data_IF_578321833024
#
_entry.id   IF_578321833024
#
_cell.length_a   1.000
_cell.length_b   1.000
_cell.length_c   1.000
_cell.angle_alpha   90.00
_cell.angle_beta   90.00
_cell.angle_gamma   90.00
#
_symmetry.space_group_name_H-M   'P 1'
#
loop_
_entity.id
_entity.type
_entity.pdbx_description
1 polymer ?
#
# COMPACT_ATOMS: atom_id res chain seq x y z
N UNK A 1 14.23 -5.98 17.30
CA UNK A 1 12.70 -6.82 16.77
C UNK A 1 12.26 -7.43 17.11
N UNK A 2 12.79 -8.22 18.04
CA UNK A 2 12.64 -9.32 18.85
C UNK A 2 10.89 -9.68 19.38
N UNK A 3 10.36 -7.96 20.19
CA UNK A 3 9.06 -8.09 20.59
C UNK A 3 8.03 -8.07 19.40
N UNK A 4 8.72 -7.44 18.15
CA UNK A 4 7.91 -7.54 16.75
C UNK A 4 7.27 -8.98 15.82
N UNK A 5 8.71 -9.78 16.00
CA UNK A 5 8.67 -10.99 15.78
C UNK A 5 7.46 -12.43 16.51
N UNK A 6 8.13 -12.06 17.56
CA UNK A 6 6.49 -12.42 18.48
C UNK A 6 5.05 -12.09 18.35
N UNK A 7 5.14 -10.88 18.29
CA UNK A 7 4.05 -10.34 17.99
C UNK A 7 3.52 -10.86 16.62
N UNK A 8 3.74 -11.17 15.44
CA UNK A 8 4.26 -11.96 14.21
C UNK A 8 3.50 -13.31 14.46
N UNK A 9 4.10 -13.80 15.44
CA UNK A 9 4.27 -15.08 15.75
C UNK A 9 3.25 -15.75 16.45
N UNK A 10 2.65 -14.56 17.30
CA UNK A 10 1.58 -14.80 17.42
C UNK A 10 0.25 -14.71 16.73
N UNK A 11 0.03 -13.44 15.83
CA UNK A 11 -0.80 -13.26 14.56
C UNK A 11 -0.87 -14.47 14.10
N UNK A 12 0.01 -14.90 13.69
CA UNK A 12 -0.12 -16.59 12.46
C UNK A 12 -0.37 -17.34 13.36
N UNK A 13 -0.14 -17.93 14.35
CA UNK A 13 -0.77 -18.77 15.64
C UNK A 13 -2.34 -18.88 15.70
N UNK A 14 -2.79 -17.61 15.67
CA UNK A 14 -4.04 -16.66 15.56
C UNK A 14 -4.93 -17.12 14.53
N UNK A 15 -4.33 -16.90 13.30
CA UNK A 15 -5.15 -17.15 12.18
C UNK A 15 -5.51 -18.99 12.01
N UNK A 16 -4.23 -19.57 12.22
CA UNK A 16 -4.79 -21.04 12.34
C UNK A 16 -5.97 -21.44 13.04
N UNK A 17 -6.36 -20.82 14.51
CA UNK A 17 -7.50 -21.18 15.22
C UNK A 17 -8.45 -20.76 13.93
N UNK A 18 -8.38 -20.08 13.32
CA UNK A 18 -9.69 -19.30 12.88
C UNK A 18 -10.46 -20.83 11.70
N UNK A 19 -11.68 -20.77 11.97
CA UNK A 19 -12.44 -22.08 11.54
C UNK A 19 -12.41 -21.94 9.19
N UNK A 20 -12.05 -22.76 8.70
CA UNK A 20 -11.95 -22.12 7.21
C UNK A 20 -13.20 -21.86 6.42
N UNK A 21 -14.22 -22.22 7.07
CA UNK A 21 -15.74 -21.37 6.99
C UNK A 21 -15.44 -20.51 6.93
N UNK A 22 -14.53 -19.98 8.20
CA UNK A 22 -15.35 -18.01 8.49
C UNK A 22 -15.29 -17.75 7.49
N UNK A 23 -16.45 -16.85 6.71
CA UNK A 23 -16.68 -15.71 6.00
C UNK A 23 -15.92 -14.33 6.36
N UNK A 24 -15.32 -12.92 5.81
CA UNK A 24 -15.67 -11.73 6.17
C UNK A 24 -16.27 -11.19 4.59
N UNK A 25 -17.49 -10.61 4.63
CA UNK A 25 -18.38 -10.05 3.20
C UNK A 25 -17.96 -11.73 2.62
N UNK A 26 -17.47 -11.23 1.31
CA UNK A 26 -17.55 -12.66 0.33
C UNK A 26 -16.33 -13.29 0.33
N UNK A 27 -14.84 -13.04 1.67
CA UNK A 27 -14.31 -13.89 1.54
C UNK A 27 -13.72 -14.54 2.17
N UNK A 28 -12.98 -15.30 2.10
CA UNK A 28 -12.51 -16.65 3.88
C UNK A 28 -11.97 -15.51 4.38
N UNK A 29 -12.14 -15.43 5.88
CA UNK A 29 -11.18 -14.60 6.61
C UNK A 29 -9.48 -14.82 6.60
N UNK A 30 -9.46 -16.01 6.62
CA UNK A 30 -7.81 -16.43 6.04
C UNK A 30 -7.39 -15.45 4.97
N UNK A 31 -7.68 -15.94 4.20
CA UNK A 31 -7.66 -14.88 2.97
C UNK A 31 -7.21 -13.77 2.48
N UNK A 32 -8.09 -12.82 3.45
CA UNK A 32 -8.29 -11.44 3.42
C UNK A 32 -7.09 -11.53 5.06
N UNK A 33 -7.23 -12.12 6.11
CA UNK A 33 -6.23 -11.99 6.71
C UNK A 33 -4.39 -12.34 6.37
N UNK A 34 -4.50 -13.13 5.54
CA UNK A 34 -2.95 -13.16 4.51
C UNK A 34 -2.71 -12.02 3.96
N UNK A 35 -3.48 -10.96 2.99
CA UNK A 35 -2.99 -9.49 2.97
C UNK A 35 -2.28 -9.09 4.24
N UNK A 36 -2.48 -8.67 4.97
CA UNK A 36 -2.14 -8.51 6.49
C UNK A 36 -0.94 -9.09 7.06
N UNK A 37 -1.04 -10.64 6.76
CA UNK A 37 0.34 -11.24 7.33
C UNK A 37 1.38 -10.56 6.44
N UNK A 38 1.18 -10.66 5.20
CA UNK A 38 2.21 -10.54 4.00
C UNK A 38 2.60 -8.79 4.23
N UNK A 39 1.75 -8.03 4.80
CA UNK A 39 1.90 -7.16 4.45
C UNK A 39 2.88 -6.85 5.70
N UNK A 40 2.65 -7.09 6.72
CA UNK A 40 3.36 -6.73 8.21
C UNK A 40 4.61 -7.69 7.95
N UNK A 41 4.89 -9.08 7.28
CA UNK A 41 6.45 -9.32 6.91
C UNK A 41 7.03 -8.59 6.48
N UNK A 42 6.60 -7.63 5.53
CA UNK A 42 7.31 -6.54 4.34
C UNK A 42 7.71 -5.80 5.28
N UNK A 43 6.74 -4.92 5.66
CA UNK A 43 7.05 -4.14 6.47
C UNK A 43 8.27 -4.25 8.14
N UNK A 44 8.08 -5.52 8.54
CA UNK A 44 9.22 -6.26 9.52
C UNK A 44 10.42 -6.13 8.43
N UNK A 45 10.75 -6.81 7.83
CA UNK A 45 12.20 -6.93 7.16
C UNK A 45 12.63 -5.71 6.55
N UNK A 46 11.41 -5.10 5.78
CA UNK A 46 12.14 -3.28 5.46
C UNK A 46 12.85 -2.60 6.87
N UNK A 47 12.36 -2.74 7.89
CA UNK A 47 12.81 -2.11 9.10
C UNK A 47 14.35 -2.80 9.81
N UNK A 48 14.32 -4.10 9.69
CA UNK A 48 15.40 -4.66 9.56
C UNK A 48 16.30 -4.33 8.49
N UNK A 49 16.14 -3.79 7.80
CA UNK A 49 17.28 -3.39 6.34
C UNK A 49 17.75 -4.74 5.61
N UNK A 50 16.37 -5.37 5.26
CA UNK A 50 16.50 -6.60 4.73
C UNK A 50 15.65 -6.02 3.52
N UNK A 51 15.29 -5.24 2.54
CA UNK A 51 14.65 -4.12 1.55
C UNK A 51 13.89 -5.38 0.49
N UNK A 52 15.29 -6.10 -0.25
CA UNK A 52 14.81 -6.79 -1.31
C UNK A 52 13.59 -8.13 -1.05
N UNK A 53 13.64 -8.91 0.37
CA UNK A 53 12.83 -9.70 1.08
C UNK A 53 11.75 -9.09 1.28
N UNK A 54 11.48 -7.45 2.13
CA UNK A 54 10.52 -6.87 2.39
C UNK A 54 9.59 -6.51 0.81
N UNK A 55 10.43 -6.23 -0.03
CA UNK A 55 9.73 -6.00 -1.90
C UNK A 55 9.17 -6.97 -1.87
N UNK A 56 9.59 -8.38 -1.65
CA UNK A 56 8.94 -9.45 -1.96
C UNK A 56 7.67 -9.93 -0.96
N UNK A 57 7.32 -9.50 0.11
CA UNK A 57 6.54 -9.72 1.06
C UNK A 57 5.43 -8.31 0.46
N UNK A 58 5.46 -7.37 -0.12
CA UNK A 58 4.88 -6.69 -0.18
C UNK A 58 3.91 -6.87 -1.59
N UNK A 59 5.01 -7.10 -2.10
CA UNK A 59 4.73 -7.52 -3.93
C UNK A 59 3.45 -8.46 -3.48
N UNK A 60 3.63 -9.62 -2.89
CA UNK A 60 2.86 -10.29 -2.17
C UNK A 60 1.71 -9.85 -1.91
N UNK A 61 1.36 -8.94 -0.89
CA UNK A 61 0.45 -8.23 -0.37
C UNK A 61 -0.58 -7.66 -1.15
N UNK A 62 0.29 -7.26 -2.44
CA UNK A 62 -0.28 -6.30 -3.69
C UNK A 62 -1.51 -7.79 -3.95
N UNK A 63 -0.55 -8.51 -4.63
CA UNK A 63 -1.32 -9.29 -5.49
C UNK A 63 -2.60 -10.69 -4.69
N UNK A 64 -2.16 -10.40 -2.76
CA UNK A 64 -3.07 -11.59 -2.49
C UNK A 64 -4.36 -10.54 -2.22
N UNK A 65 -4.43 -8.95 -2.01
CA UNK A 65 -5.50 -8.17 -2.10
C UNK A 65 -6.48 -7.86 -3.67
N UNK A 66 -5.48 -7.91 -4.61
CA UNK A 66 -6.10 -7.88 -5.64
C UNK A 66 -6.82 -9.02 -6.37
N UNK A 67 -6.27 -10.43 -5.98
CA UNK A 67 -6.86 -11.36 -5.83
C UNK A 67 -8.47 -11.77 -4.96
N UNK A 68 -8.43 -10.48 -4.01
CA UNK A 68 -10.04 -10.89 -3.12
C UNK A 68 -11.13 -10.86 -3.82
N UNK A 69 -12.22 -11.61 -3.80
CA UNK A 69 -13.38 -11.38 -4.48
C UNK A 69 -14.02 -10.06 -4.30
N UNK A 70 -14.59 -9.30 -4.84
CA UNK A 70 -15.44 -7.86 -4.79
C UNK A 70 -16.28 -8.15 -3.96
N UNK A 71 -16.05 -7.20 -3.33
CA UNK A 71 -17.36 -6.34 -1.75
C UNK A 71 -17.33 -5.19 -1.03
N UNK A 72 -18.25 -4.68 -1.28
CA UNK A 72 -18.76 -3.25 -0.89
C UNK A 72 -18.71 -3.18 0.87
N UNK A 73 -18.30 -2.75 1.51
CA UNK A 73 -17.19 -1.86 1.45
C UNK A 73 -15.81 -3.24 0.82
N UNK A 74 -14.95 -2.58 0.45
CA UNK A 74 -13.94 -3.70 0.20
C UNK A 74 -13.27 -4.56 1.36
N UNK A 75 -12.63 -5.34 0.88
CA UNK A 75 -12.58 -6.92 1.80
C UNK A 75 -11.04 -6.64 2.74
N UNK A 76 -10.16 -5.70 2.13
CA UNK A 76 -9.13 -4.86 2.45
C UNK A 76 -9.05 -3.16 2.30
N UNK A 77 -9.13 -2.68 3.55
CA UNK A 77 -9.77 -1.41 3.58
C UNK A 77 -8.34 -0.27 3.07
N UNK A 78 -6.80 -1.28 3.48
CA UNK A 78 -5.87 -0.13 3.29
C UNK A 78 -5.40 -0.89 2.20
N UNK A 79 -4.99 -0.37 1.35
CA UNK A 79 -4.06 -0.93 -0.03
C UNK A 79 -2.66 -1.46 0.18
N UNK A 80 -2.28 -2.53 -0.03
CA UNK A 80 -0.94 -2.68 0.19
C UNK A 80 -0.08 -2.01 -1.19
N UNK A 81 -0.57 -1.48 -1.84
CA UNK A 81 -0.03 -0.94 -2.90
C UNK A 81 0.83 0.97 -2.00
N UNK A 82 -0.20 1.51 -1.52
CA UNK A 82 0.53 2.56 -0.46
C UNK A 82 1.73 2.28 0.42
N UNK A 83 2.24 0.76 0.96
CA UNK A 83 3.53 1.11 1.54
C UNK A 83 4.26 0.03 0.60
N UNK A 84 3.93 -0.56 -0.07
CA UNK A 84 4.83 -0.90 -1.19
C UNK A 84 5.64 0.45 -1.81
N UNK A 85 4.84 1.51 -2.56
CA UNK A 85 5.20 1.94 -3.37
C UNK A 85 6.20 3.01 -2.45
N UNK A 86 5.76 3.33 -1.36
CA UNK A 86 6.42 4.50 -0.27
C UNK A 86 7.67 4.18 0.04
N UNK A 87 8.00 2.80 0.67
CA UNK A 87 9.00 2.06 0.95
C UNK A 87 9.96 1.77 -0.16
N UNK A 88 9.44 1.80 -1.51
CA UNK A 88 9.89 1.96 -2.84
C UNK A 88 10.72 2.78 -3.17
N UNK A 89 10.00 4.27 -2.75
CA UNK A 89 10.40 5.90 -3.37
C UNK A 89 11.55 5.67 -2.15
N UNK A 90 11.45 5.48 -0.66
CA UNK A 90 12.26 5.52 0.39
C UNK A 90 13.52 5.51 0.54
N UNK A 91 13.51 3.74 -0.78
CA UNK A 91 15.16 3.37 -1.36
C UNK A 91 15.55 4.11 -2.63
N UNK A 92 15.16 5.27 -3.18
CA UNK A 92 14.74 5.65 -4.03
C UNK A 92 14.76 5.21 -5.71
N UNK A 93 13.95 3.86 -5.43
CA UNK A 93 13.04 3.39 -6.59
C UNK A 93 12.05 4.11 -7.08
N UNK A 94 12.08 5.04 -7.49
CA UNK A 94 11.02 5.80 -7.40
C UNK A 94 10.10 5.50 -9.15
N UNK A 95 10.83 5.21 -10.01
CA UNK A 95 10.21 4.32 -11.02
C UNK A 95 9.05 2.99 -11.33
N UNK A 96 9.59 2.44 -9.99
CA UNK A 96 8.60 0.82 -9.35
C UNK A 96 7.10 1.59 -8.96
N UNK A 97 7.98 2.79 -8.25
CA UNK A 97 7.02 3.22 -6.98
C UNK A 97 6.14 4.58 -7.97
N UNK A 98 6.76 4.92 -8.48
CA UNK A 98 5.38 5.53 -10.02
C UNK A 98 4.86 4.51 -10.48
N UNK A 99 5.07 3.31 -11.02
CA UNK A 99 3.72 2.82 -11.41
C UNK A 99 3.06 2.11 -10.79
N UNK A 100 3.54 1.86 -9.08
CA UNK A 100 2.45 1.42 -8.05
C UNK A 100 1.23 2.13 -7.88
N UNK A 101 1.77 3.62 -7.29
CA UNK A 101 0.98 4.36 -7.58
C UNK A 101 -0.36 4.46 -8.87
N UNK A 102 0.30 4.63 -9.86
CA UNK A 102 -0.79 4.64 -11.32
C UNK A 102 -1.15 3.39 -11.01
N UNK A 103 -0.79 2.03 -10.86
CA UNK A 103 -1.85 0.96 -10.61
C UNK A 103 -3.05 1.27 -9.83
N UNK A 104 -2.86 1.56 -8.57
CA UNK A 104 -3.16 2.02 -7.28
C UNK A 104 -4.63 2.87 -7.96
N UNK A 105 -4.15 4.53 -8.00
CA UNK A 105 -5.23 4.94 -9.23
C UNK A 105 -5.87 5.00 -10.42
N UNK A 106 -5.42 3.44 -10.84
CA UNK A 106 -6.66 3.17 -12.15
C UNK A 106 -6.10 3.96 -13.36
N UNK A 107 -4.83 4.85 -13.19
CA UNK A 107 -4.39 5.55 -14.42
C UNK A 107 -3.98 4.21 -15.23
N UNK A 108 -3.19 3.37 -15.23
CA UNK A 108 -2.36 2.20 -15.92
C UNK A 108 -3.20 0.99 -16.76
N UNK A 109 -4.47 1.72 -16.41
CA UNK A 109 -4.94 0.20 -16.82
C UNK A 109 -4.85 -1.57 -16.91
N UNK A 110 -4.12 -1.30 -15.54
CA UNK A 110 -3.57 -3.03 -15.88
C UNK A 110 -4.02 -3.09 -14.53
N UNK A 111 -4.62 -3.14 -13.19
CA UNK A 111 -5.59 -3.35 -12.22
C UNK A 111 -6.79 -2.92 -12.62
N UNK A 112 -8.09 -4.29 -11.77
CA UNK A 112 -9.00 -4.16 -12.38
C UNK A 112 -9.66 -3.11 -11.06
N UNK A 113 -10.69 -2.80 -12.21
CA UNK A 113 -11.99 -1.68 -11.80
C UNK A 113 -12.16 -1.48 -10.12
N UNK A 114 -12.30 -2.63 -9.47
CA UNK A 114 -12.68 -2.69 -8.25
C UNK A 114 -11.16 -3.01 -7.24
N UNK A 115 -10.28 -2.80 -7.76
CA UNK A 115 -9.12 -2.59 -6.70
C UNK A 115 -8.45 -1.41 -7.44
N UNK A 116 -9.08 -0.24 -8.34
CA UNK A 116 -8.29 1.04 -8.23
C UNK A 116 -8.89 1.87 -7.41
N UNK A 117 -8.57 2.91 -7.03
CA UNK A 117 -9.01 4.04 -6.03
C UNK A 117 -8.82 5.47 -6.24
N UNK A 118 -9.57 5.84 -7.56
CA UNK A 118 -9.39 6.93 -8.11
C UNK A 118 -9.70 8.25 -7.14
N UNK A 119 -8.98 8.97 -6.72
CA UNK A 119 -8.29 10.67 -6.07
C UNK A 119 -8.11 10.23 -5.04
N UNK A 120 -7.68 8.82 -4.60
CA UNK A 120 -6.61 8.61 -2.93
C UNK A 120 -5.89 9.61 -2.75
N UNK A 121 -6.22 10.29 -1.55
CA UNK A 121 -5.08 11.29 -1.62
C UNK A 121 -3.72 10.75 -1.14
N UNK A 122 -3.48 9.87 -0.53
CA UNK A 122 -2.17 8.75 -0.31
C UNK A 122 -1.45 8.43 -1.59
N UNK A 123 -2.21 8.04 -2.62
CA UNK A 123 -1.67 8.04 -3.80
C UNK A 123 -1.36 8.79 -4.51
N UNK A 124 -2.39 9.57 -4.72
CA UNK A 124 -1.84 10.98 -5.28
C UNK A 124 -0.66 11.68 -4.32
N UNK A 125 -0.65 11.77 -3.19
CA UNK A 125 0.60 12.20 -2.74
C UNK A 125 2.01 11.86 -3.25
N UNK A 126 2.27 10.47 -3.03
CA UNK A 126 3.59 9.30 -3.79
C UNK A 126 3.65 9.56 -5.15
N UNK A 127 2.10 9.64 -6.53
CA UNK A 127 2.48 10.15 -7.50
C UNK A 127 3.47 11.14 -7.79
N UNK A 128 2.94 12.38 -6.81
CA UNK A 128 3.07 14.01 -7.03
C UNK A 128 5.01 13.74 -6.80
N UNK A 129 5.02 13.07 -5.31
CA UNK A 129 6.35 12.72 -5.17
C UNK A 129 7.54 12.27 -6.43
N UNK A 130 6.89 11.40 -7.09
CA UNK A 130 7.85 11.18 -7.59
C UNK A 130 8.07 11.33 -9.19
N UNK A 131 6.68 12.27 -9.65
CA UNK A 131 7.12 13.07 -10.33
C UNK A 131 7.55 14.46 -10.59
N UNK A 132 7.49 15.00 -9.31
CA UNK A 132 8.42 16.26 -9.07
C UNK A 132 10.04 15.49 -8.99
N UNK A 133 10.50 14.23 -8.12
CA UNK A 133 11.71 13.91 -8.46
C UNK A 133 11.98 13.67 -10.08
N UNK A 134 11.56 13.14 -10.54
CA UNK A 134 11.84 13.00 -12.58
C UNK A 134 11.59 14.35 -13.27
N UNK A 135 11.05 15.21 -12.50
CA UNK A 135 11.11 17.03 -13.04
C UNK A 135 10.21 16.80 -14.24
N UNK A 136 9.10 16.20 -13.86
CA UNK A 136 7.89 15.90 -14.90
C UNK A 136 6.94 17.58 -14.81
N UNK A 137 6.85 17.53 -16.50
CA UNK A 137 6.21 19.00 -16.40
C UNK A 137 4.98 19.44 -16.73
N UNK A 138 4.01 18.33 -17.71
CA UNK A 138 3.00 18.22 -18.50
C UNK A 138 2.00 17.93 -17.79
N UNK A 139 1.87 16.45 -16.96
CA UNK A 139 1.08 15.51 -16.16
C UNK A 139 1.04 16.20 -14.81
N UNK A 140 2.05 16.81 -14.11
CA UNK A 140 2.71 17.64 -12.63
C UNK A 140 1.32 18.69 -12.10
N UNK A 141 0.68 19.50 -12.70
CA UNK A 141 -0.08 20.54 -12.62
C UNK A 141 -1.35 19.92 -12.63
N UNK A 142 -1.61 19.23 -13.07
CA UNK A 142 -3.20 18.35 -13.19
C UNK A 142 -2.83 17.12 -11.82
N UNK A 143 -1.80 16.30 -11.69
CA UNK A 143 -1.98 15.95 -10.41
C UNK A 143 -2.20 16.54 -8.91
N UNK A 144 -1.56 17.83 -8.83
CA UNK A 144 -1.67 18.60 -8.13
C UNK A 144 -2.70 19.38 -7.61
N UNK A 145 -3.24 19.93 -8.76
CA UNK A 145 -4.86 20.30 -8.24
C UNK A 145 -5.32 19.09 -8.07
N UNK A 146 -5.41 17.69 -8.13
CA UNK A 146 -6.36 17.07 -7.97
C UNK A 146 -5.63 16.23 -6.42
N UNK A 147 -4.28 16.74 -6.34
CA UNK A 147 -4.27 15.95 -4.96
C UNK A 147 -4.27 17.43 -3.69
N UNK A 148 -4.25 18.40 -4.18
CA UNK A 148 -4.77 19.88 -3.20
C UNK A 148 -6.20 19.47 -2.82
N UNK A 149 -7.03 19.06 -4.07
CA UNK A 149 -8.55 18.97 -3.66
C UNK A 149 -8.81 17.61 -2.74
N UNK A 150 -8.32 16.98 -2.75
CA UNK A 150 -8.12 15.41 -1.89
C UNK A 150 -7.81 15.82 -0.52
N UNK A 151 -6.57 16.90 -0.45
CA UNK A 151 -6.10 17.38 0.87
C UNK A 151 -7.14 18.06 2.29
N UNK A 152 -8.01 19.36 1.06
CA UNK A 152 -8.70 19.69 1.97
C UNK A 152 -9.67 19.09 2.23
N UNK A 153 -9.78 17.71 2.35
CA UNK A 153 -11.09 16.32 2.98
C UNK A 153 -9.81 15.69 3.97
N UNK A 154 -8.72 16.30 4.21
CA UNK A 154 -8.17 15.56 5.10
C UNK A 154 -8.06 15.73 6.78
N UNK A 155 -7.81 15.07 7.59
CA UNK A 155 -8.28 15.61 9.19
C UNK A 155 -7.08 15.78 9.42
N UNK A 156 -5.70 14.96 8.99
CA UNK A 156 -4.50 15.30 9.63
C UNK A 156 -3.60 15.03 8.63
N UNK A 157 -2.51 15.80 8.07
CA UNK A 157 -1.56 16.25 7.59
C UNK A 157 -0.99 14.95 6.70
N UNK A 158 -1.01 14.73 5.29
CA UNK A 158 -0.40 13.70 4.70
C UNK A 158 0.85 13.81 3.99
N UNK A 159 1.90 13.46 4.92
CA UNK A 159 3.63 13.60 4.40
C UNK A 159 3.91 12.50 3.69
N UNK A 160 3.25 11.49 3.84
CA UNK A 160 3.63 10.21 2.68
C UNK A 160 2.26 9.40 2.49
N UNK A 161 2.54 8.13 1.63
CA UNK A 161 1.73 7.21 1.03
C UNK A 161 1.40 6.37 2.20
N UNK A 162 2.22 5.81 3.06
CA UNK A 162 2.45 5.36 4.53
C UNK A 162 3.08 5.79 5.06
N UNK A 163 2.44 5.82 6.73
CA UNK A 163 3.07 6.05 8.27
C UNK A 163 4.29 5.01 8.33
N UNK A 164 4.44 3.65 7.20
CA UNK A 164 5.70 2.88 7.56
C UNK A 164 6.78 3.51 7.15
N UNK A 165 6.71 4.70 6.26
CA UNK A 165 8.11 4.83 5.96
C UNK A 165 8.57 6.26 6.69
N UNK A 166 9.51 6.51 7.46
CA UNK A 166 10.21 7.21 8.47
C UNK A 166 10.99 7.83 7.69
N UNK A 167 11.08 8.32 6.52
CA UNK A 167 12.50 8.93 6.01
C UNK A 167 11.53 9.70 5.38
N UNK A 168 10.11 10.76 5.68
CA UNK A 168 9.73 11.92 4.60
C UNK A 168 11.06 13.27 4.71
N UNK A 169 11.36 13.10 3.78
CA UNK A 169 12.27 14.23 3.16
C UNK A 169 11.32 15.44 3.32
N UNK A 170 11.51 17.06 4.18
CA UNK A 170 10.37 17.99 3.91
C UNK A 170 11.11 18.60 2.61
N UNK A 171 10.54 18.76 1.81
CA UNK A 171 10.48 19.67 0.30
C UNK A 171 11.38 21.19 1.30
#
# INVERSE_FOLDING_TARGET
FASAEHHRDLFNRQIENIPPERRFLSNPTKTSLAVGAALLDGELTYHQGRHDEAYGHLRRAVELDDNLSYTEPWAWMHPPRHALAALLLDQGHATEAEQVYRDDLGLSGAVQRCAQHPDNVWALHGLVECLKRRGEKDELPGLQAKLATALVKADVPITSSCLCRTSVQAD
#
